data_IF_223849265271
#
_entry.id   IF_223849265271
#
_cell.length_a   1.000
_cell.length_b   1.000
_cell.length_c   1.000
_cell.angle_alpha   90.00
_cell.angle_beta   90.00
_cell.angle_gamma   90.00
#
_symmetry.space_group_name_H-M   'P 1'
#
loop_
_entity.id
_entity.type
_entity.pdbx_description
1 polymer ?
#
# COMPACT_ATOMS: atom_id res chain seq x y z
N UNK A 1 5.03 8.12 -2.25
CA UNK A 1 4.87 8.39 -0.65
C UNK A 1 3.50 7.74 -0.46
N UNK A 2 3.54 7.28 0.48
CA UNK A 2 1.87 6.55 1.22
C UNK A 2 1.28 6.39 -0.16
N UNK A 3 1.76 5.17 -0.98
CA UNK A 3 1.20 5.07 -2.19
C UNK A 3 -0.37 4.37 -2.28
N UNK A 4 -0.57 3.97 -0.97
CA UNK A 4 -1.90 3.49 -0.79
C UNK A 4 -2.84 4.54 -0.33
N UNK A 5 -3.00 5.69 -0.56
CA UNK A 5 -4.08 6.83 -0.24
C UNK A 5 -4.51 6.77 -0.89
N UNK A 6 -5.49 7.25 -1.23
CA UNK A 6 -6.85 7.95 -2.61
C UNK A 6 -6.47 8.92 -3.13
N UNK A 7 -6.27 9.30 -1.43
CA UNK A 7 -6.49 11.28 -1.59
C UNK A 7 -5.55 11.86 -0.26
N UNK A 8 -6.38 12.03 0.60
CA UNK A 8 -5.18 13.17 1.79
C UNK A 8 -4.97 12.28 2.58
N UNK A 9 -3.87 12.79 3.73
CA UNK A 9 -3.03 12.59 4.31
C UNK A 9 -4.21 11.80 5.68
N UNK A 10 -5.42 12.32 5.99
CA UNK A 10 -6.05 12.04 7.37
C UNK A 10 -7.02 11.55 7.04
N UNK A 11 -7.78 11.55 6.08
CA UNK A 11 -9.35 11.13 5.72
C UNK A 11 -9.49 10.24 4.85
N UNK A 12 -8.90 9.75 3.98
CA UNK A 12 -9.14 9.32 2.43
C UNK A 12 -8.39 7.73 2.53
N UNK A 13 -9.52 7.09 1.83
CA UNK A 13 -9.50 6.00 1.91
C UNK A 13 -8.01 5.30 1.19
N UNK A 14 -7.85 4.00 1.99
CA UNK A 14 -6.76 3.02 1.75
C UNK A 14 -6.85 2.28 0.32
N UNK A 15 -6.13 2.26 -1.00
CA UNK A 15 -6.58 1.21 -1.96
C UNK A 15 -5.39 0.84 -2.66
N UNK A 16 -5.91 -0.19 -3.22
CA UNK A 16 -4.71 -0.67 -4.02
C UNK A 16 -4.44 -0.29 -5.54
N UNK A 17 -5.70 0.80 -6.18
CA UNK A 17 -5.76 1.58 -6.84
C UNK A 17 -4.87 2.50 -7.56
N UNK A 18 -4.06 3.53 -6.03
CA UNK A 18 -3.56 4.85 -6.30
C UNK A 18 -1.90 3.26 -6.36
N UNK A 19 -1.54 2.40 -6.35
CA UNK A 19 -0.44 1.87 -6.41
C UNK A 19 -0.37 1.26 -7.80
N UNK A 20 -1.29 0.40 -8.18
CA UNK A 20 -1.36 0.37 -9.79
C UNK A 20 -1.42 1.15 -10.67
N UNK A 21 -1.71 2.30 -10.71
CA UNK A 21 -1.34 3.79 -11.51
C UNK A 21 -0.62 4.32 -11.23
N UNK A 22 0.41 4.20 -10.03
CA UNK A 22 1.75 4.34 -9.93
C UNK A 22 2.31 3.75 -10.79
N UNK A 23 2.33 2.33 -10.68
CA UNK A 23 3.44 0.95 -11.17
C UNK A 23 2.74 1.46 -13.02
N UNK A 24 1.80 1.38 -13.16
CA UNK A 24 1.56 1.98 -14.59
C UNK A 24 1.91 2.72 -15.19
N UNK A 25 2.62 4.12 -14.70
CA UNK A 25 3.05 5.23 -14.75
C UNK A 25 4.79 5.36 -14.50
N UNK A 26 5.12 3.55 -14.65
CA UNK A 26 6.56 3.49 -14.47
C UNK A 26 6.99 3.95 -12.89
N UNK A 27 6.19 4.15 -11.85
CA UNK A 27 7.09 3.74 -10.69
C UNK A 27 7.74 2.92 -10.21
N UNK A 28 8.96 3.20 -9.45
CA UNK A 28 9.43 1.41 -9.00
C UNK A 28 9.52 1.64 -7.69
N UNK A 29 9.07 2.33 -7.09
CA UNK A 29 9.36 2.51 -5.65
C UNK A 29 7.68 2.49 -4.51
N UNK A 30 7.36 1.61 -4.26
CA UNK A 30 5.71 1.50 -3.35
C UNK A 30 5.85 1.78 -2.48
N UNK A 31 5.24 2.45 -1.47
CA UNK A 31 5.09 2.17 -0.05
C UNK A 31 4.16 1.25 0.52
N UNK A 32 3.94 0.77 1.44
CA UNK A 32 3.32 0.42 2.69
C UNK A 32 3.40 0.10 4.07
N UNK A 33 2.57 1.08 4.97
CA UNK A 33 2.20 0.95 6.05
C UNK A 33 1.59 0.21 7.11
N UNK A 34 2.23 -0.75 7.56
CA UNK A 34 1.76 -2.13 7.87
C UNK A 34 1.36 -2.17 9.20
N UNK A 35 -0.03 -2.46 9.45
CA UNK A 35 -0.53 -2.17 10.85
C UNK A 35 -1.39 -3.48 11.00
N UNK A 36 -1.17 -4.09 12.62
CA UNK A 36 -2.37 -5.14 12.59
C UNK A 36 -3.61 -4.53 12.70
N UNK A 37 -4.16 -4.89 12.04
CA UNK A 37 -5.92 -5.18 11.51
C UNK A 37 -6.53 -4.90 12.70
N UNK A 38 -7.93 -4.67 13.34
CA UNK A 38 -8.96 -4.43 14.62
C UNK A 38 -8.41 -5.82 14.96
N UNK A 39 -8.94 -6.93 14.41
CA UNK A 39 -8.75 -8.58 14.94
C UNK A 39 -7.55 -9.28 15.41
N UNK A 40 -6.37 -8.42 15.52
CA UNK A 40 -4.95 -8.87 15.46
C UNK A 40 -4.46 -10.34 14.88
N UNK A 41 -5.45 -10.51 13.49
CA UNK A 41 -5.38 -11.61 13.08
C UNK A 41 -5.13 -11.61 11.15
N UNK A 42 -4.75 -10.40 10.89
CA UNK A 42 -4.42 -9.97 9.61
C UNK A 42 -3.51 -8.55 9.56
N UNK A 43 -2.97 -8.24 8.45
CA UNK A 43 -2.08 -6.82 8.35
C UNK A 43 -2.92 -5.93 7.42
N UNK A 44 -3.27 -4.82 8.16
CA UNK A 44 -3.46 -3.86 6.96
C UNK A 44 -3.15 -2.98 6.96
N UNK A 45 -2.98 -1.86 5.76
CA UNK A 45 -2.40 -0.64 5.37
C UNK A 45 -3.25 -0.21 5.59
N UNK A 46 -2.57 1.62 6.52
CA UNK A 46 -3.48 2.86 6.98
C UNK A 46 -2.49 3.87 7.12
N UNK A 47 -2.72 4.86 6.79
CA UNK A 47 -1.87 6.06 7.82
C UNK A 47 -2.10 5.90 9.32
N UNK A 48 -1.10 5.84 10.26
CA UNK A 48 -1.52 5.46 11.59
C UNK A 48 -1.95 6.62 12.37
N UNK A 49 -2.51 6.81 13.10
CA UNK A 49 -2.86 7.84 14.17
C UNK A 49 -4.11 8.71 13.25
N UNK A 50 -4.36 8.48 12.08
CA UNK A 50 -5.49 8.93 11.31
C UNK A 50 -6.72 8.57 10.92
N UNK A 51 -7.69 8.82 10.59
CA UNK A 51 -9.33 8.41 10.14
C UNK A 51 -9.22 7.69 8.69
N UNK A 52 -7.96 7.17 8.01
CA UNK A 52 -7.88 7.03 6.72
C UNK A 52 -8.59 5.42 6.73
N UNK A 53 -9.66 5.10 5.93
CA UNK A 53 -10.12 3.81 6.02
C UNK A 53 -9.23 2.74 5.64
N UNK A 54 -8.81 1.45 6.12
CA UNK A 54 -7.72 0.63 6.15
C UNK A 54 -7.89 -0.10 4.38
N UNK A 55 -6.83 -1.32 3.94
CA UNK A 55 -7.22 -1.78 3.12
C UNK A 55 -6.02 -2.82 3.54
N UNK A 56 -6.74 -4.52 3.36
CA UNK A 56 -6.01 -5.72 3.40
C UNK A 56 -4.41 -5.76 2.94
N UNK A 57 -3.29 -5.77 3.45
CA UNK A 57 -2.09 -5.96 2.78
C UNK A 57 -2.47 -6.73 1.97
N UNK A 58 -3.10 -8.02 1.74
CA UNK A 58 -2.61 -8.88 0.52
C UNK A 58 -3.63 -8.16 -0.82
N UNK A 59 -4.12 -7.45 -0.35
CA UNK A 59 -4.97 -6.70 -1.99
C UNK A 59 -3.70 -5.59 -2.59
N UNK A 60 -2.92 -5.12 -1.40
CA UNK A 60 -1.61 -4.22 -2.55
C UNK A 60 -0.96 -5.14 -2.86
N UNK A 61 -0.46 -6.14 -2.16
CA UNK A 61 0.54 -7.32 -2.57
C UNK A 61 0.01 -7.96 -3.93
N UNK A 62 -1.62 -8.33 -4.17
CA UNK A 62 -1.50 -8.86 -5.40
C UNK A 62 -1.61 -8.26 -6.81
N UNK A 63 -2.19 -6.69 -6.32
CA UNK A 63 -2.00 -6.02 -7.39
C UNK A 63 -0.60 -4.95 -7.83
N UNK A 64 0.46 -4.93 -7.12
CA UNK A 64 1.65 -4.56 -6.78
C UNK A 64 2.18 -6.38 -8.23
N UNK A 65 2.02 -7.31 -7.61
CA UNK A 65 2.54 -8.44 -8.54
C UNK A 65 1.65 -8.77 -10.00
N UNK A 66 0.57 -8.33 -10.00
CA UNK A 66 0.21 -8.28 -11.39
C UNK A 66 0.54 -7.08 -11.86
N UNK A 67 0.72 -5.72 -11.66
CA UNK A 67 1.40 -4.38 -12.38
C UNK A 67 2.79 -3.95 -12.22
N UNK A 68 3.20 -4.61 -11.54
CA UNK A 68 4.86 -4.34 -11.25
C UNK A 68 5.82 -4.39 -12.33
N UNK A 69 5.46 -4.96 -13.30
CA UNK A 69 6.48 -5.30 -14.60
C UNK A 69 5.42 -4.88 -16.15
N UNK A 70 4.23 -4.08 -16.18
CA UNK A 70 3.39 -3.33 -16.97
C UNK A 70 4.18 -2.40 -17.62
N UNK A 71 4.95 -1.44 -17.16
CA UNK A 71 5.36 -0.55 -17.76
C UNK A 71 6.69 -0.39 -18.06
N UNK A 72 7.27 -1.58 -17.16
CA UNK A 72 8.63 -1.77 -17.48
C UNK A 72 9.53 -2.88 -16.45
N UNK A 73 10.43 -3.80 -17.28
CA UNK A 73 10.95 -4.56 -16.99
C UNK A 73 11.74 -4.64 -15.64
N UNK A 74 12.56 -3.23 -15.41
CA UNK A 74 13.44 -2.76 -14.11
C UNK A 74 12.76 -3.53 -12.77
N UNK A 75 13.50 -3.71 -11.70
CA UNK A 75 12.69 -4.15 -10.20
C UNK A 75 12.00 -3.01 -9.53
N UNK A 76 11.01 -3.36 -8.88
CA UNK A 76 10.57 -2.66 -7.86
C UNK A 76 10.93 -2.65 -7.01
N UNK A 77 11.30 -1.53 -5.93
CA UNK A 77 11.47 -1.72 -4.63
C UNK A 77 10.34 -1.46 -3.76
N UNK A 78 9.61 -2.13 -2.82
CA UNK A 78 9.06 -2.01 -1.66
C UNK A 78 9.33 -1.50 -0.25
N UNK A 79 8.76 -0.68 -0.22
CA UNK A 79 9.18 -0.03 1.29
C UNK A 79 8.13 -0.43 2.45
N UNK A 80 8.44 -1.39 3.17
CA UNK A 80 7.45 -1.50 4.51
C UNK A 80 7.62 -1.10 5.47
N UNK A 81 6.84 0.42 6.04
CA UNK A 81 6.82 0.43 7.29
C UNK A 81 6.49 0.00 8.13
N UNK A 82 6.72 -0.90 8.88
CA UNK A 82 6.35 -2.16 9.99
C UNK A 82 6.09 -1.29 11.32
N UNK A 83 5.05 -1.60 11.74
CA UNK A 83 4.18 -1.22 13.25
C UNK A 83 3.72 -2.51 13.40
N UNK A 84 3.94 -4.32 12.98
CA UNK A 84 3.78 -4.69 13.45
C UNK A 84 3.77 -5.35 14.80
N UNK A 85 3.53 -5.76 16.22
CA UNK A 85 3.92 -6.42 17.04
C UNK A 85 5.10 -8.13 16.90
N UNK A 86 6.02 -7.88 17.15
CA UNK A 86 6.63 -9.17 17.15
C UNK A 86 5.99 -10.21 17.78
#
# INVERSE_FOLDING_TARGET
>A
HNSYLTGNQLTSDCSDVPIKHALQKSVRVIELDIWPNSSKDNVDVLHGGTMTSPVELIKCLKSIKEHAFSASEYPVVITLEDHQTP
#
